data_IF_763753413209
#
_entry.id   IF_763753413209
#
_cell.length_a   1.000
_cell.length_b   1.000
_cell.length_c   1.000
_cell.angle_alpha   90.00
_cell.angle_beta   90.00
_cell.angle_gamma   90.00
#
_symmetry.space_group_name_H-M   'P 1'
#
loop_
_entity.id
_entity.type
_entity.pdbx_description
1 polymer ?
#
# COMPACT_ATOMS: atom_id res chain seq x y z
N UNK A 1 -0.79 2.94 5.57
CA UNK A 1 -2.83 2.66 4.79
C UNK A 1 -3.51 1.60 5.27
N UNK A 2 -2.77 0.26 5.82
CA UNK A 2 -4.12 -0.75 6.39
C UNK A 2 -4.94 0.18 7.49
N UNK A 3 -3.82 -0.02 8.95
CA UNK A 3 -4.22 0.74 9.90
C UNK A 3 -4.79 2.02 9.86
N UNK A 4 -4.79 2.86 8.91
CA UNK A 4 -5.72 4.00 8.70
C UNK A 4 -6.65 3.99 8.19
N UNK A 5 -7.29 2.89 7.32
CA UNK A 5 -8.33 2.48 6.86
C UNK A 5 -9.31 1.75 8.27
N UNK A 6 -8.40 0.78 8.90
CA UNK A 6 -9.04 0.16 9.61
C UNK A 6 -9.37 1.00 10.70
N UNK A 7 -8.69 2.11 11.27
CA UNK A 7 -8.96 2.91 12.40
C UNK A 7 -10.25 3.67 11.92
N UNK A 8 -10.31 4.50 10.63
CA UNK A 8 -11.15 5.26 10.33
C UNK A 8 -12.57 4.46 9.99
N UNK A 9 -12.76 3.30 9.22
CA UNK A 9 -14.04 2.29 9.21
C UNK A 9 -14.08 1.96 10.85
N UNK A 10 -13.41 1.86 11.83
CA UNK A 10 -13.95 0.98 13.10
C UNK A 10 -14.34 2.14 13.54
N UNK A 11 -14.14 3.79 13.90
CA UNK A 11 -14.18 4.87 14.49
C UNK A 11 -15.36 5.66 14.31
N UNK A 12 -15.65 6.04 12.95
CA UNK A 12 -16.14 6.84 12.12
C UNK A 12 -15.01 8.59 12.02
N UNK A 13 -13.90 8.49 12.39
CA UNK A 13 -13.47 9.72 12.85
C UNK A 13 -12.78 10.64 11.52
N UNK A 14 -13.76 11.45 10.58
CA UNK A 14 -13.68 11.73 9.84
C UNK A 14 -13.04 13.26 9.58
N UNK A 15 -12.20 13.82 11.18
CA UNK A 15 -11.32 14.70 11.62
C UNK A 15 -9.71 14.26 11.10
N UNK A 16 -9.71 12.93 11.77
CA UNK A 16 -8.59 11.87 11.66
C UNK A 16 -8.14 12.03 9.59
N UNK A 17 -8.89 11.33 8.77
CA UNK A 17 -9.31 11.17 7.59
C UNK A 17 -8.98 12.08 6.95
N UNK A 18 -9.37 13.22 7.17
CA UNK A 18 -9.31 14.42 6.70
C UNK A 18 -7.87 15.47 6.57
N UNK A 19 -7.38 15.38 7.38
CA UNK A 19 -6.24 16.07 8.00
C UNK A 19 -5.17 15.10 8.06
N UNK A 20 -5.26 13.82 8.53
CA UNK A 20 -3.95 13.29 8.44
C UNK A 20 -4.01 11.71 7.85
N UNK A 21 -4.91 11.42 7.84
CA UNK A 21 -4.86 9.88 7.07
C UNK A 21 -4.96 9.77 5.57
N UNK A 22 -5.55 10.80 5.37
CA UNK A 22 -5.46 10.96 3.38
C UNK A 22 -4.12 11.03 2.99
N UNK A 23 -3.28 12.12 3.61
CA UNK A 23 -2.17 12.38 3.12
C UNK A 23 -0.98 10.93 3.57
N UNK A 24 -1.00 10.37 4.68
CA UNK A 24 -0.51 8.93 4.78
C UNK A 24 -0.69 8.41 4.18
N UNK A 25 -2.30 8.15 3.20
CA UNK A 25 -2.30 6.99 2.24
C UNK A 25 -2.03 7.61 0.76
N UNK A 26 -1.76 8.87 0.59
CA UNK A 26 -1.43 9.27 -0.52
C UNK A 26 0.75 9.26 -0.92
N UNK A 27 0.82 9.80 0.53
CA UNK A 27 2.27 9.67 0.40
C UNK A 27 2.89 8.04 0.31
N UNK A 28 2.40 7.19 1.03
CA UNK A 28 2.34 5.75 1.15
C UNK A 28 2.75 4.84 -0.12
N UNK A 29 1.28 5.51 -0.90
CA UNK A 29 0.58 4.86 -2.15
C UNK A 29 1.78 5.64 -3.22
N UNK A 30 2.01 6.73 -3.47
CA UNK A 30 3.40 7.39 -3.87
C UNK A 30 4.76 6.03 -3.86
N UNK A 31 5.49 6.40 -2.60
CA UNK A 31 5.97 5.24 -2.29
C UNK A 31 5.84 3.47 -3.13
N UNK A 32 4.78 3.42 -3.11
CA UNK A 32 4.84 1.96 -3.80
C UNK A 32 4.25 1.88 -5.21
N UNK A 33 4.39 3.11 -6.01
CA UNK A 33 4.21 3.22 -7.18
C UNK A 33 5.71 3.78 -7.61
N UNK A 34 6.13 4.27 -6.96
CA UNK A 34 7.65 4.51 -7.09
C UNK A 34 8.89 3.11 -7.03
N UNK A 35 8.20 2.02 -6.10
CA UNK A 35 8.91 0.99 -6.56
C UNK A 35 8.77 0.04 -7.19
N UNK A 36 7.51 -0.33 -7.92
CA UNK A 36 6.90 -0.62 -8.73
C UNK A 36 7.50 -1.00 -10.29
N UNK A 37 7.90 -1.72 -10.95
CA UNK A 37 8.74 -1.66 -12.20
C UNK A 37 7.77 -2.64 -13.36
N UNK A 38 7.70 -1.72 -14.29
CA UNK A 38 6.89 -2.66 -15.38
C UNK A 38 7.12 -3.48 -16.37
N UNK A 39 6.81 -4.78 -16.06
CA UNK A 39 7.16 -6.07 -17.20
C UNK A 39 5.73 -6.31 -17.75
N UNK A 40 5.88 -6.75 -19.26
CA UNK A 40 5.23 -7.51 -20.10
C UNK A 40 3.44 -6.84 -19.53
N UNK A 41 3.45 -5.66 -19.68
CA UNK A 41 2.24 -4.59 -19.81
C UNK A 41 1.76 -4.62 -18.23
N UNK A 42 2.31 -5.45 -17.16
CA UNK A 42 1.96 -5.35 -15.40
C UNK A 42 2.84 -4.75 -14.63
N UNK A 43 2.40 -4.26 -13.64
CA UNK A 43 3.86 -4.02 -12.23
C UNK A 43 3.89 -4.93 -11.65
N UNK A 44 4.80 -4.70 -11.15
CA UNK A 44 5.71 -5.73 -10.68
C UNK A 44 6.82 -5.06 -9.22
N UNK A 45 6.62 -5.88 -8.19
CA UNK A 45 7.09 -5.65 -7.48
C UNK A 45 8.48 -6.53 -7.14
N UNK A 46 10.01 -5.85 -7.16
CA UNK A 46 10.81 -6.62 -7.13
C UNK A 46 11.88 -7.08 -6.11
N UNK A 47 12.67 -7.58 -5.34
CA UNK A 47 14.10 -8.04 -4.61
C UNK A 47 13.27 -7.56 -3.44
N UNK A 48 12.22 -8.24 -2.62
CA UNK A 48 11.56 -7.78 -1.16
C UNK A 48 11.08 -9.30 -0.53
N UNK A 49 11.69 -8.70 0.81
CA UNK A 49 11.27 -9.93 1.96
C UNK A 49 9.80 -9.58 2.36
N UNK A 50 8.66 -10.45 2.39
CA UNK A 50 7.63 -10.76 3.06
C UNK A 50 7.49 -11.09 4.38
N UNK A 51 5.99 -11.39 4.94
CA UNK A 51 6.51 -11.67 6.68
C UNK A 51 6.85 -12.55 6.86
N UNK A 52 6.96 -13.69 5.67
CA UNK A 52 8.31 -14.76 5.91
C UNK A 52 9.57 -14.56 5.92
N UNK A 53 10.20 -14.22 6.57
CA UNK A 53 11.86 -13.61 6.71
C UNK A 53 12.70 -14.73 5.97
N UNK A 54 12.58 -15.77 6.13
CA UNK A 54 13.15 -16.76 6.02
C UNK A 54 13.26 -16.62 3.99
N UNK A 55 12.67 -16.65 3.57
CA UNK A 55 12.59 -16.23 2.28
C UNK A 55 12.67 -14.56 1.68
N UNK A 56 14.14 -14.71 1.19
CA UNK A 56 14.37 -13.02 0.95
C UNK A 56 15.05 -13.04 -0.62
N UNK A 57 14.90 -11.80 -1.15
CA UNK A 57 15.15 -11.23 -2.59
C UNK A 57 14.06 -11.88 -3.66
N UNK A 58 12.98 -12.02 -3.23
CA UNK A 58 11.52 -12.46 -3.94
C UNK A 58 11.39 -11.52 -4.64
N UNK A 59 11.12 -12.42 -5.75
CA UNK A 59 9.90 -10.90 -7.03
C UNK A 59 8.31 -11.66 -6.13
N UNK A 60 7.59 -10.02 -6.49
CA UNK A 60 5.82 -10.46 -6.81
C UNK A 60 5.29 -11.33 -5.38
N UNK A 61 6.22 -11.46 -4.20
CA UNK A 61 5.43 -11.80 -2.95
C UNK A 61 4.33 -11.08 -2.87
N UNK A 62 3.54 -12.49 -2.51
CA UNK A 62 1.84 -11.78 -2.50
C UNK A 62 1.28 -10.94 -1.75
N UNK A 63 1.55 -11.42 -0.55
CA UNK A 63 0.81 -10.28 0.67
C UNK A 63 1.52 -9.10 0.30
N UNK A 64 2.87 -8.52 0.14
CA UNK A 64 3.89 -7.11 -0.78
C UNK A 64 2.80 -6.48 -1.33
N UNK A 65 2.49 -7.20 -2.33
CA UNK A 65 2.25 -6.81 -3.60
C UNK A 65 0.38 -6.94 -3.51
N UNK A 66 -0.22 -7.56 -2.66
CA UNK A 66 -1.43 -7.04 -2.10
C UNK A 66 -1.66 -6.00 -1.71
N UNK A 67 -1.27 -5.49 -0.59
CA UNK A 67 -0.89 -4.44 0.59
C UNK A 67 -0.33 -3.46 -0.33
N UNK A 68 0.74 -3.88 -1.43
CA UNK A 68 1.29 -2.35 -1.72
C UNK A 68 -0.39 -2.05 -2.82
N UNK A 69 -1.07 -2.88 -3.65
CA UNK A 69 -2.50 -2.28 -4.60
C UNK A 69 -3.20 -1.92 -3.51
N UNK A 70 -3.47 -2.77 -2.68
CA UNK A 70 -4.25 -2.17 -1.60
C UNK A 70 -4.01 -0.83 -1.02
N UNK A 71 -3.05 -0.34 -0.73
CA UNK A 71 -2.74 0.79 -0.30
C UNK A 71 -3.45 2.34 -1.55
N UNK A 72 -2.77 1.75 -3.13
CA UNK A 72 -2.89 2.82 -3.97
C UNK A 72 -4.39 3.06 -4.37
N UNK A 73 -5.20 1.59 -4.39
CA UNK A 73 -6.78 1.70 -4.17
C UNK A 73 -6.80 2.49 -3.58
N UNK A 74 -6.92 2.44 -2.39
CA UNK A 74 -7.69 3.24 -1.09
C UNK A 74 -7.13 4.85 -1.28
N UNK A 75 -5.87 5.19 -1.62
CA UNK A 75 -5.75 6.56 -1.39
C UNK A 75 -6.44 6.89 -3.05
N UNK A 76 -6.47 6.09 -4.38
CA UNK A 76 -7.45 6.63 -5.47
C UNK A 76 -9.15 6.85 -5.32
N UNK A 77 -9.66 5.92 -4.03
CA UNK A 77 -10.69 5.84 -3.87
C UNK A 77 -11.21 7.10 -2.60
N UNK A 78 -10.58 7.63 -2.11
CA UNK A 78 -10.69 8.40 -0.93
C UNK A 78 -10.26 10.05 -0.89
N UNK A 79 -8.89 9.85 -2.40
CA UNK A 79 -8.83 11.61 -3.16
C UNK A 79 -9.76 11.73 -4.28
#
# INVERSE_FOLDING_TARGET
>A
AWAVIQYWQTTGDESFIAHEGMALLLETAKFWISRAVRVNDRLEIHDVIGPDEYTEHVNNNAYTSYMARYNVQQALNIA
#
